data_IF_875551784380
#
_entry.id   IF_875551784380
#
_cell.length_a   1.000
_cell.length_b   1.000
_cell.length_c   1.000
_cell.angle_alpha   90.00
_cell.angle_beta   90.00
_cell.angle_gamma   90.00
#
_symmetry.space_group_name_H-M   'P 1'
#
loop_
_entity.id
_entity.type
_entity.pdbx_description
1 polymer ?
#
# COMPACT_ATOMS: atom_id res chain seq x y z
N UNK A 1 82.65 -10.53 -9.19
CA UNK A 1 81.57 -10.84 -8.87
C UNK A 1 81.11 -9.31 -9.81
N UNK A 2 79.71 -9.27 -10.35
CA UNK A 2 79.09 -8.02 -10.59
C UNK A 2 77.47 -7.57 -9.86
N UNK A 3 77.16 -6.66 -10.10
CA UNK A 3 76.05 -6.05 -9.56
C UNK A 3 74.85 -7.09 -10.00
N UNK A 4 74.97 -7.32 -11.09
CA UNK A 4 73.68 -8.21 -11.63
C UNK A 4 73.44 -9.19 -10.67
N UNK A 5 74.64 -10.20 -10.36
CA UNK A 5 75.01 -11.56 -9.88
C UNK A 5 74.38 -11.26 -8.25
N UNK A 6 75.05 -10.39 -7.87
CA UNK A 6 74.51 -9.95 -6.29
C UNK A 6 73.84 -9.17 -6.27
N UNK A 7 72.78 -8.76 -7.41
CA UNK A 7 71.40 -8.22 -7.33
C UNK A 7 70.76 -9.29 -7.27
N UNK A 8 70.65 -10.97 -7.97
CA UNK A 8 69.91 -12.11 -7.78
C UNK A 8 70.60 -12.97 -6.31
N UNK A 9 71.65 -12.42 -5.97
CA UNK A 9 72.04 -13.79 -4.14
C UNK A 9 71.48 -12.63 -3.55
N UNK A 10 71.27 -11.87 -3.35
CA UNK A 10 70.89 -10.68 -2.18
C UNK A 10 69.40 -10.38 -2.45
N UNK A 11 68.57 -10.51 -3.46
CA UNK A 11 67.30 -10.41 -3.54
C UNK A 11 67.17 -9.02 -3.26
N UNK A 12 67.83 -7.65 -4.01
CA UNK A 12 67.72 -6.71 -3.60
C UNK A 12 67.84 -6.01 -5.57
N UNK A 13 67.14 -5.01 -5.72
CA UNK A 13 67.59 -4.28 -7.41
C UNK A 13 68.80 -3.86 -7.01
N UNK A 14 68.96 -3.87 -8.53
CA UNK A 14 70.78 -3.54 -9.34
C UNK A 14 70.69 -1.73 -8.71
N UNK A 15 69.24 -1.24 -8.68
CA UNK A 15 69.59 0.09 -8.45
C UNK A 15 70.25 0.31 -7.29
N UNK A 16 69.63 -0.30 -6.06
CA UNK A 16 69.98 -0.10 -4.49
C UNK A 16 71.41 -0.96 -4.74
N UNK A 17 71.74 -1.50 -5.22
CA UNK A 17 72.72 -1.81 -4.85
C UNK A 17 74.47 -0.97 -5.58
N UNK A 18 73.73 0.10 -6.98
CA UNK A 18 74.54 0.99 -7.43
C UNK A 18 74.34 2.37 -6.39
N UNK A 19 73.39 2.29 -5.63
CA UNK A 19 73.43 3.33 -5.03
C UNK A 19 73.64 3.35 -3.61
N UNK A 20 74.17 2.10 -3.29
CA UNK A 20 75.22 1.53 -2.15
C UNK A 20 76.76 1.94 -2.62
N UNK A 21 76.80 1.24 -3.84
CA UNK A 21 78.26 1.79 -4.06
C UNK A 21 78.73 2.98 -4.17
N UNK A 22 77.58 4.01 -4.83
CA UNK A 22 77.50 5.46 -4.75
C UNK A 22 78.20 6.19 -3.77
N UNK A 23 77.36 5.63 -2.18
CA UNK A 23 76.77 5.89 -0.89
C UNK A 23 78.61 5.53 0.17
N UNK A 24 79.38 4.70 -0.40
CA UNK A 24 80.27 3.92 0.19
C UNK A 24 81.23 4.18 -0.90
N UNK A 25 81.11 5.11 -1.91
CA UNK A 25 82.82 5.78 -2.51
C UNK A 25 83.30 4.64 -3.49
N UNK A 26 82.41 3.79 -4.02
CA UNK A 26 82.99 2.37 -4.65
C UNK A 26 83.63 2.79 -5.88
N UNK A 27 84.86 2.54 -6.33
CA UNK A 27 85.27 2.95 -7.50
C UNK A 27 84.39 2.48 -9.00
N UNK A 28 84.51 3.93 -9.51
CA UNK A 28 83.71 3.17 -10.92
C UNK A 28 84.84 3.44 -11.86
N UNK A 29 84.38 2.48 -12.96
CA UNK A 29 85.23 2.31 -14.31
C UNK A 29 85.15 3.51 -15.26
N UNK A 30 86.63 3.60 -15.89
CA UNK A 30 86.26 4.92 -16.56
C UNK A 30 86.03 4.45 -17.95
N UNK A 31 85.54 5.77 -18.35
CA UNK A 31 84.94 5.41 -20.09
C UNK A 31 85.97 4.66 -20.72
N UNK A 32 87.76 5.89 -20.45
CA UNK A 32 88.70 4.86 -21.21
C UNK A 32 88.89 3.64 -20.95
N UNK A 33 88.65 2.84 -19.69
CA UNK A 33 89.21 1.92 -19.43
C UNK A 33 88.21 0.76 -20.04
N UNK A 34 86.32 0.93 -20.21
CA UNK A 34 85.88 -0.22 -20.75
C UNK A 34 85.70 -0.10 -22.27
N UNK A 35 85.92 -1.35 -22.64
CA UNK A 35 86.30 -1.33 -23.70
C UNK A 35 84.46 -1.71 -24.56
N UNK A 36 84.07 -0.55 -24.62
CA UNK A 36 82.86 -0.10 -25.77
C UNK A 36 81.63 -0.68 -24.66
N UNK A 37 81.48 -1.13 -23.50
CA UNK A 37 80.72 -1.31 -22.50
C UNK A 37 80.18 0.21 -21.47
N UNK A 38 79.36 0.21 -20.89
CA UNK A 38 78.54 1.08 -19.78
C UNK A 38 79.57 1.08 -18.66
N UNK A 39 80.28 2.05 -17.80
CA UNK A 39 80.92 2.32 -17.19
C UNK A 39 80.30 1.77 -15.93
N UNK A 40 80.89 0.35 -14.95
CA UNK A 40 80.29 -0.04 -14.29
C UNK A 40 81.14 0.19 -12.75
N UNK A 41 80.31 -0.33 -11.33
CA UNK A 41 81.04 -0.32 -10.31
C UNK A 41 82.44 -1.40 -10.50
N UNK A 42 83.85 -1.14 -9.94
CA UNK A 42 84.74 -2.20 -9.75
C UNK A 42 84.27 -2.62 -8.32
N UNK A 43 83.60 -4.08 -8.10
CA UNK A 43 83.85 -4.35 -7.09
C UNK A 43 84.81 -5.16 -6.42
N UNK A 44 85.49 -4.82 -5.05
CA UNK A 44 86.77 -5.54 -4.56
C UNK A 44 85.56 -6.89 -3.16
N UNK A 45 85.99 -7.71 -3.34
CA UNK A 45 85.57 -8.73 -2.16
C UNK A 45 85.10 -8.40 -0.44
N UNK A 46 85.67 -7.43 -0.22
CA UNK A 46 85.40 -6.53 0.66
C UNK A 46 83.90 -5.55 0.67
N UNK A 47 84.13 -4.93 -0.85
CA UNK A 47 82.82 -4.49 -1.12
C UNK A 47 81.80 -5.54 -1.15
N UNK A 48 81.65 -6.25 -1.46
CA UNK A 48 80.71 -7.10 -1.88
C UNK A 48 80.43 -8.35 -0.47
N UNK A 49 80.99 -7.99 0.62
CA UNK A 49 81.20 -9.20 1.65
C UNK A 49 80.40 -7.71 2.83
N UNK A 50 80.47 -6.78 2.60
CA UNK A 50 80.03 -5.65 3.10
C UNK A 50 78.51 -5.29 2.69
N UNK A 51 78.11 -5.60 1.40
CA UNK A 51 77.06 -5.52 0.76
C UNK A 51 75.93 -6.32 1.40
N UNK A 52 76.66 -8.15 1.29
CA UNK A 52 76.00 -8.93 2.04
C UNK A 52 75.57 -8.56 3.42
N UNK A 53 76.49 -7.99 4.22
CA UNK A 53 76.13 -7.84 5.76
C UNK A 53 75.07 -6.70 6.19
N UNK A 54 75.17 -5.96 5.15
CA UNK A 54 74.53 -4.53 5.15
C UNK A 54 72.87 -5.29 4.55
N UNK A 55 72.80 -5.74 3.81
CA UNK A 55 71.47 -6.13 3.07
C UNK A 55 70.62 -6.85 3.59
N UNK A 56 71.74 -8.52 3.93
CA UNK A 56 71.19 -8.93 5.52
C UNK A 56 70.13 -8.67 6.66
N UNK A 57 71.29 -7.66 6.96
CA UNK A 57 70.71 -6.92 8.19
C UNK A 57 69.55 -5.99 8.31
N UNK A 58 69.21 -5.21 6.99
CA UNK A 58 68.44 -4.66 6.59
C UNK A 58 67.10 -5.56 5.87
N UNK A 59 66.87 -6.79 5.36
CA UNK A 59 66.07 -7.00 5.45
C UNK A 59 65.44 -8.17 6.49
N UNK A 60 66.95 -8.64 7.52
CA UNK A 60 65.83 -8.48 9.08
C UNK A 60 65.19 -7.79 9.51
N UNK A 61 65.70 -6.39 9.40
CA UNK A 61 64.90 -5.99 10.42
C UNK A 61 63.55 -5.09 9.53
N UNK A 62 63.29 -5.12 8.38
CA UNK A 62 61.79 -5.01 7.53
C UNK A 62 61.30 -5.90 7.62
N UNK A 63 61.86 -7.64 7.87
CA UNK A 63 60.55 -8.36 7.85
C UNK A 63 60.35 -8.76 9.49
N UNK A 64 60.72 -7.71 10.60
CA UNK A 64 60.67 -7.83 11.96
C UNK A 64 59.27 -6.59 12.02
N UNK A 65 59.67 -5.35 11.35
CA UNK A 65 58.80 -4.55 10.88
C UNK A 65 57.35 -4.63 10.51
N UNK A 66 57.51 -5.68 9.74
CA UNK A 66 56.26 -6.46 8.59
C UNK A 66 55.54 -7.12 9.36
N UNK A 67 56.21 -7.93 10.27
CA UNK A 67 55.49 -9.43 11.17
C UNK A 67 54.99 -8.39 12.68
N UNK A 68 55.64 -7.40 13.04
CA UNK A 68 54.91 -6.56 14.24
C UNK A 68 54.00 -5.88 13.84
N UNK A 69 53.69 -5.09 12.36
CA UNK A 69 52.53 -4.67 12.49
C UNK A 69 51.56 -5.42 11.88
N UNK A 70 51.64 -6.27 11.51
CA UNK A 70 50.62 -7.93 11.13
C UNK A 70 49.91 -8.36 12.43
N UNK A 71 50.95 -8.06 13.49
CA UNK A 71 50.58 -8.68 14.95
C UNK A 71 50.01 -7.49 15.66
N UNK A 72 50.41 -6.48 15.14
CA UNK A 72 49.33 -4.96 15.29
C UNK A 72 48.01 -5.35 15.14
N UNK A 73 47.90 -5.35 13.72
CA UNK A 73 46.23 -5.50 13.20
C UNK A 73 45.98 -6.24 13.48
N UNK A 74 46.30 -7.53 13.42
CA UNK A 74 45.68 -8.96 13.96
C UNK A 74 44.65 -8.47 15.46
N UNK A 75 45.70 -7.69 16.10
CA UNK A 75 45.36 -7.61 17.83
C UNK A 75 43.87 -6.58 17.70
N UNK A 76 44.10 -5.54 16.92
CA UNK A 76 42.86 -4.51 16.53
C UNK A 76 41.57 -5.25 15.91
N UNK A 77 42.19 -6.10 14.87
CA UNK A 77 41.21 -6.64 14.24
C UNK A 77 40.10 -7.56 14.88
N UNK A 78 40.92 -8.03 15.91
CA UNK A 78 40.68 -9.13 17.01
C UNK A 78 39.36 -8.17 17.96
N UNK A 79 40.14 -7.41 18.83
CA UNK A 79 39.16 -6.11 19.16
C UNK A 79 38.04 -5.72 18.69
N UNK A 80 37.98 -5.39 17.32
CA UNK A 80 37.09 -4.99 16.84
C UNK A 80 35.80 -6.30 16.25
N UNK A 81 36.49 -7.23 16.34
CA UNK A 81 35.63 -8.29 16.13
C UNK A 81 34.27 -9.05 17.75
N UNK A 82 35.27 -8.74 18.76
CA UNK A 82 34.85 -9.01 20.18
C UNK A 82 33.70 -7.35 20.00
N UNK A 83 34.30 -6.46 19.67
CA UNK A 83 33.11 -4.90 20.18
C UNK A 83 31.80 -5.73 19.29
N UNK A 84 31.94 -6.29 17.95
CA UNK A 84 30.88 -6.31 16.98
C UNK A 84 29.81 -7.50 17.66
N UNK A 85 30.75 -8.67 18.44
CA UNK A 85 29.68 -9.66 18.97
C UNK A 85 28.96 -8.97 20.00
N UNK A 86 29.18 -8.18 20.18
CA UNK A 86 28.66 -7.67 21.65
C UNK A 86 27.60 -6.94 21.26
N UNK A 87 27.39 -5.75 19.95
CA UNK A 87 26.70 -5.10 19.50
C UNK A 87 25.39 -6.03 18.63
N UNK A 88 25.98 -7.13 18.13
CA UNK A 88 24.82 -7.84 17.77
C UNK A 88 24.69 -8.64 18.73
N UNK A 89 24.95 -9.07 19.78
CA UNK A 89 24.09 -9.52 21.24
C UNK A 89 23.06 -8.69 21.67
N UNK A 90 23.83 -7.52 21.55
CA UNK A 90 22.32 -5.77 22.31
C UNK A 90 21.29 -6.04 21.54
N UNK A 91 21.43 -6.25 20.08
CA UNK A 91 20.49 -5.74 19.51
C UNK A 91 19.72 -7.27 18.80
N UNK A 92 20.32 -8.11 19.32
CA UNK A 92 19.35 -9.81 19.47
C UNK A 92 18.58 -8.93 20.64
N UNK A 93 19.64 -8.84 21.81
CA UNK A 93 18.18 -8.93 22.92
C UNK A 93 17.04 -7.67 22.75
N UNK A 94 17.43 -6.62 22.20
CA UNK A 94 16.42 -5.46 21.45
C UNK A 94 15.28 -6.12 20.62
N UNK A 95 16.04 -6.55 19.86
CA UNK A 95 14.86 -7.34 19.02
C UNK A 95 13.68 -8.39 19.82
N UNK A 96 14.75 -9.47 20.42
CA UNK A 96 13.49 -10.30 21.35
C UNK A 96 12.61 -9.79 22.02
N UNK A 97 12.69 -8.51 22.88
CA UNK A 97 12.14 -7.17 23.38
C UNK A 97 11.08 -6.87 22.81
N UNK A 98 11.41 -6.53 21.72
CA UNK A 98 10.23 -5.80 20.72
C UNK A 98 9.01 -6.42 20.31
N UNK A 99 9.79 -8.04 19.79
CA UNK A 99 8.87 -9.30 19.31
C UNK A 99 8.13 -9.37 20.57
N UNK A 100 8.57 -9.33 21.85
CA UNK A 100 7.30 -10.02 22.81
C UNK A 100 6.37 -8.79 23.24
N UNK A 101 6.88 -7.21 22.87
CA UNK A 101 6.20 -6.46 22.90
C UNK A 101 4.92 -6.53 21.77
N UNK A 102 5.48 -7.03 20.52
CA UNK A 102 4.23 -7.17 19.42
C UNK A 102 3.43 -8.20 19.80
N UNK A 103 3.72 -9.11 20.42
CA UNK A 103 2.76 -9.99 20.55
C UNK A 103 1.91 -10.00 22.46
N UNK A 104 2.43 -9.08 23.02
CA UNK A 104 1.60 -8.40 23.77
C UNK A 104 0.12 -7.35 23.15
N UNK A 105 0.92 -6.91 22.25
CA UNK A 105 0.33 -5.58 21.57
C UNK A 105 -1.18 -6.61 20.84
N UNK A 106 -0.51 -7.56 20.11
CA UNK A 106 -1.23 -8.32 19.00
C UNK A 106 -2.30 -8.65 19.78
N UNK A 107 -1.69 -9.75 20.79
CA UNK A 107 -2.99 -10.37 21.95
C UNK A 107 -4.07 -9.24 22.52
N UNK A 108 -3.46 -7.97 23.06
CA UNK A 108 -4.64 -6.81 23.29
C UNK A 108 -5.55 -6.61 22.05
N UNK A 109 -4.95 -6.27 21.43
CA UNK A 109 -5.46 -6.35 19.62
C UNK A 109 -7.04 -6.91 19.49
N UNK A 110 -6.54 -8.40 19.89
CA UNK A 110 -7.29 -9.26 19.61
C UNK A 110 -8.32 -9.56 20.35
N UNK A 111 -8.01 -9.15 22.03
CA UNK A 111 -8.74 -9.20 22.74
C UNK A 111 -9.71 -7.65 22.89
N UNK A 112 -9.42 -6.76 22.15
CA UNK A 112 -10.28 -5.73 21.90
C UNK A 112 -11.17 -6.03 20.74
N UNK A 113 -11.12 -6.21 19.78
CA UNK A 113 -11.43 -7.02 18.69
C UNK A 113 -13.17 -8.14 19.18
N UNK A 114 -12.38 -9.12 19.68
CA UNK A 114 -13.54 -9.90 20.54
C UNK A 114 -14.42 -9.26 21.57
N UNK A 115 -14.20 -8.31 21.82
CA UNK A 115 -15.26 -7.35 23.20
C UNK A 115 -15.99 -6.89 22.30
N UNK A 116 -15.26 -5.99 21.04
CA UNK A 116 -16.13 -5.34 20.17
C UNK A 116 -17.18 -6.02 19.44
N UNK A 117 -16.90 -7.19 19.29
CA UNK A 117 -17.53 -8.21 18.35
C UNK A 117 -18.64 -8.93 19.14
N UNK A 118 -18.46 -9.51 20.81
CA UNK A 118 -19.24 -9.16 21.10
C UNK A 118 -20.32 -8.08 22.11
N UNK A 119 -20.00 -7.24 21.59
CA UNK A 119 -21.13 -5.62 22.06
C UNK A 119 -22.14 -5.39 20.67
N UNK A 120 -21.63 -5.79 19.48
CA UNK A 120 -21.65 -5.61 18.48
C UNK A 120 -23.48 -6.97 19.11
N UNK A 121 -23.02 -7.77 18.72
CA UNK A 121 -23.98 -8.91 18.81
C UNK A 121 -24.97 -8.80 19.95
N UNK A 122 -24.55 -8.21 21.35
CA UNK A 122 -25.31 -7.98 22.36
C UNK A 122 -26.69 -7.08 21.34
N UNK A 123 -26.04 -6.03 20.57
CA UNK A 123 -26.84 -4.85 20.05
C UNK A 123 -27.77 -5.72 19.27
N UNK A 124 -27.57 -6.09 18.15
CA UNK A 124 -28.50 -6.80 17.73
C UNK A 124 -29.55 -7.87 17.97
N UNK A 125 -29.04 -8.46 18.99
CA UNK A 125 -29.64 -9.49 19.66
C UNK A 125 -31.02 -8.83 20.78
N UNK A 126 -30.49 -7.59 21.21
CA UNK A 126 -31.42 -6.36 21.72
C UNK A 126 -32.62 -5.62 20.89
N UNK A 127 -32.17 -5.55 19.79
CA UNK A 127 -32.79 -4.97 18.83
C UNK A 127 -33.60 -6.32 18.11
N UNK A 128 -33.42 -6.89 17.81
CA UNK A 128 -34.38 -8.37 17.52
C UNK A 128 -35.43 -8.70 18.51
N UNK A 129 -34.85 -9.05 20.25
CA UNK A 129 -36.12 -8.85 20.88
C UNK A 129 -36.73 -7.50 21.10
N UNK A 130 -36.46 -6.62 21.01
CA UNK A 130 -37.30 -5.73 21.01
C UNK A 130 -38.20 -5.45 19.97
N UNK A 131 -38.14 -6.00 18.47
CA UNK A 131 -38.61 -6.05 16.79
C UNK A 131 -39.86 -7.02 17.13
N UNK A 132 -39.21 -8.21 18.37
CA UNK A 132 -40.21 -9.28 17.95
C UNK A 132 -41.58 -8.64 19.28
N UNK A 133 -40.98 -7.91 20.35
CA UNK A 133 -42.09 -7.99 21.89
C UNK A 133 -43.08 -6.31 20.59
N UNK A 134 -42.53 -5.70 19.78
CA UNK A 134 -43.40 -4.72 19.22
C UNK A 134 -44.52 -5.30 17.69
N UNK A 135 -43.31 -6.59 17.92
CA UNK A 135 -44.32 -7.41 16.60
C UNK A 135 -45.64 -8.17 17.48
N UNK A 136 -45.56 -8.83 18.54
CA UNK A 136 -46.19 -9.42 19.34
C UNK A 136 -47.81 -8.35 19.91
N UNK A 137 -47.09 -7.56 20.32
CA UNK A 137 -47.98 -6.21 20.95
C UNK A 137 -49.17 -5.98 19.44
N UNK A 138 -48.47 -6.16 18.38
CA UNK A 138 -49.41 -5.53 17.27
C UNK A 138 -50.51 -6.55 16.64
N UNK A 139 -50.06 -7.90 17.09
CA UNK A 139 -51.27 -9.33 16.81
C UNK A 139 -52.29 -9.56 17.35
N UNK A 140 -52.55 -8.71 18.69
CA UNK A 140 -53.31 -9.05 19.76
C UNK A 140 -54.42 -7.62 19.62
N UNK A 141 -54.03 -6.93 18.40
CA UNK A 141 -55.20 -5.85 18.33
C UNK A 141 -56.24 -5.94 16.90
N UNK A 142 -56.07 -6.55 16.01
CA UNK A 142 -56.39 -6.77 14.96
C UNK A 142 -57.98 -7.00 14.93
N UNK A 143 -59.11 -7.14 15.92
CA UNK A 143 -59.88 -7.63 15.22
C UNK A 143 -60.72 -5.99 15.14
N UNK A 144 -60.90 -5.22 15.93
CA UNK A 144 -61.60 -3.85 15.79
C UNK A 144 -61.26 -2.94 14.58
N UNK A 145 -59.92 -2.72 13.96
CA UNK A 145 -59.68 -2.45 12.75
C UNK A 145 -60.08 -2.62 11.95
N UNK A 146 -60.18 -4.07 11.44
CA UNK A 146 -61.05 -5.29 10.63
C UNK A 146 -62.26 -4.82 10.33
N UNK A 147 -62.76 -4.94 11.22
CA UNK A 147 -64.17 -4.56 11.32
C UNK A 147 -64.47 -3.48 11.14
N UNK A 148 -64.10 -2.28 11.43
CA UNK A 148 -64.41 -0.86 11.04
C UNK A 148 -63.85 -0.96 9.00
N UNK A 149 -62.88 -1.33 8.98
CA UNK A 149 -62.23 -1.41 7.31
C UNK A 149 -63.74 -2.26 6.80
N UNK A 150 -64.28 -3.39 6.91
CA UNK A 150 -65.42 -4.09 6.40
C UNK A 150 -66.48 -3.01 6.87
N UNK A 151 -67.08 -2.45 7.61
CA UNK A 151 -67.99 -1.51 7.76
C UNK A 151 -67.97 -0.16 6.84
N UNK A 152 -66.81 0.36 6.89
CA UNK A 152 -66.42 1.55 5.48
C UNK A 152 -66.41 0.89 4.46
N UNK A 153 -65.85 -0.55 3.67
CA UNK A 153 -65.95 -0.93 2.78
C UNK A 153 -67.99 -1.01 2.07
N UNK A 154 -68.55 -1.68 3.40
CA UNK A 154 -70.12 -1.68 2.79
C UNK A 154 -70.63 -0.17 2.66
N UNK A 155 -70.54 0.72 3.14
CA UNK A 155 -70.60 2.12 3.13
C UNK A 155 -70.49 2.47 1.89
N UNK A 156 -69.10 2.71 1.21
CA UNK A 156 -68.38 3.23 0.10
C UNK A 156 -69.40 2.15 -1.07
N UNK A 157 -69.56 1.02 -0.93
CA UNK A 157 -70.28 0.23 -2.18
C UNK A 157 -71.95 0.63 -2.10
N UNK A 158 -72.49 1.05 -0.86
CA UNK A 158 -73.99 1.77 -0.99
C UNK A 158 -74.05 3.16 -1.46
N UNK A 159 -73.18 4.05 -0.95
CA UNK A 159 -73.10 5.56 -1.94
C UNK A 159 -72.27 5.44 -3.61
N UNK A 160 -71.57 4.04 -3.65
CA UNK A 160 -71.68 3.60 -5.37
C UNK A 160 -72.98 3.18 -5.92
N UNK A 161 -73.49 2.27 -5.03
CA UNK A 161 -75.12 2.06 -5.81
C UNK A 161 -76.10 3.11 -5.78
N UNK A 162 -76.04 3.60 -4.54
CA UNK A 162 -76.77 5.09 -5.03
C UNK A 162 -76.47 6.42 -5.66
N UNK A 163 -75.09 6.40 -6.41
CA UNK A 163 -74.94 7.23 -7.23
C UNK A 163 -74.66 7.21 -8.82
N UNK A 164 -75.15 5.41 -8.79
CA UNK A 164 -75.56 4.98 -10.31
C UNK A 164 -77.09 5.06 -10.17
N UNK A 165 -77.76 5.12 -9.24
CA UNK A 165 -79.00 5.33 -9.53
C UNK A 165 -79.93 6.51 -9.56
N UNK A 166 -78.73 7.66 -9.32
CA UNK A 166 -79.31 9.22 -9.00
C UNK A 166 -78.42 9.80 -10.96
N UNK A 167 -77.25 8.80 -11.44
CA UNK A 167 -77.09 9.28 -12.60
C UNK A 167 -78.06 8.88 -13.79
N UNK A 168 -78.39 7.77 -13.56
CA UNK A 168 -79.87 7.13 -14.43
C UNK A 168 -81.05 7.62 -14.26
N UNK A 169 -81.35 8.72 -13.13
CA UNK A 169 -82.32 9.72 -13.33
C UNK A 169 -82.45 10.51 -13.81
N UNK A 170 -80.59 10.80 -13.82
CA UNK A 170 -80.44 12.43 -14.55
C UNK A 170 -80.41 11.90 -16.09
N UNK A 171 -79.99 10.76 -16.70
CA UNK A 171 -80.16 10.22 -17.87
C UNK A 171 -81.67 10.22 -18.41
N UNK A 172 -82.44 9.68 -17.39
CA UNK A 172 -83.97 9.79 -17.94
C UNK A 172 -84.79 11.52 -18.16
N UNK A 173 -84.33 12.15 -17.18
CA UNK A 173 -84.56 13.56 -17.20
C UNK A 173 -84.03 14.44 -18.24
N UNK A 174 -82.84 13.95 -18.75
CA UNK A 174 -82.37 14.57 -19.88
C UNK A 174 -83.08 14.13 -21.47
N UNK A 175 -83.03 12.51 -21.22
CA UNK A 175 -83.85 12.10 -22.44
C UNK A 175 -85.77 13.00 -22.42
N UNK A 176 -86.07 13.14 -21.27
CA UNK A 176 -87.36 13.41 -21.30
C UNK A 176 -87.23 15.22 -21.52
N UNK A 177 -86.84 15.55 -21.13
CA UNK A 177 -85.95 17.18 -21.56
C UNK A 177 -86.04 17.22 -23.39
N UNK A 178 -85.25 16.31 -24.31
CA UNK A 178 -84.97 16.85 -25.30
C UNK A 178 -86.12 15.91 -26.28
N UNK A 179 -87.25 15.05 -25.49
CA UNK A 179 -88.56 14.67 -26.33
C UNK A 179 -89.52 15.84 -25.78
N UNK A 180 -89.63 16.28 -25.25
CA UNK A 180 -90.16 17.54 -25.24
C UNK A 180 -89.40 18.48 -25.98
N UNK A 181 -88.57 19.35 -26.39
CA UNK A 181 -88.16 19.93 -27.15
C UNK A 181 -88.60 19.46 -28.68
N UNK A 182 -87.86 18.62 -28.80
CA UNK A 182 -88.41 17.46 -30.43
C UNK A 182 -89.48 17.80 -30.48
N UNK A 183 -90.68 17.83 -29.46
CA UNK A 183 -92.05 17.98 -29.60
C UNK A 183 -92.31 19.15 -29.95
N UNK A 184 -91.81 20.33 -29.08
CA UNK A 184 -92.22 21.96 -29.40
C UNK A 184 -91.45 21.98 -30.59
N UNK A 185 -90.36 21.42 -31.22
CA UNK A 185 -89.95 21.88 -32.38
C UNK A 185 -90.78 21.49 -33.68
N UNK A 186 -91.24 20.31 -33.52
CA UNK A 186 -92.51 19.69 -34.52
C UNK A 186 -93.71 20.25 -34.24
N UNK A 187 -94.17 20.64 -33.51
CA UNK A 187 -95.46 21.57 -32.77
C UNK A 187 -95.06 22.77 -33.42
N UNK A 188 -94.08 23.89 -33.52
CA UNK A 188 -93.72 25.06 -33.87
C UNK A 188 -93.85 24.80 -35.49
N UNK A 189 -92.92 23.64 -35.53
CA UNK A 189 -93.18 23.86 -37.27
C UNK A 189 -94.83 23.25 -38.32
N UNK A 190 -95.09 22.16 -37.36
CA UNK A 190 -97.07 21.98 -38.14
C UNK A 190 -97.56 23.42 -37.67
N UNK A 191 -97.16 24.67 -36.54
CA UNK A 191 -97.69 25.88 -36.84
C UNK A 191 -97.58 26.83 -37.95
N UNK A 192 -96.17 26.82 -38.18
CA UNK A 192 -96.10 27.32 -39.48
C UNK A 192 -95.88 26.98 -40.50
N UNK A 193 -96.26 25.49 -40.77
CA UNK A 193 -97.12 25.18 -42.26
C UNK A 193 -98.11 25.73 -41.96
N UNK A 194 -99.08 25.58 -40.97
CA UNK A 194 -100.84 25.61 -41.17
C UNK A 194 -101.12 27.38 -41.63
N UNK A 195 -99.54 28.17 -41.02
CA UNK A 195 -100.14 29.87 -41.04
C UNK A 195 -99.47 30.12 -42.46
N UNK A 196 -98.63 29.38 -43.11
CA UNK A 196 -98.06 29.59 -44.22
C UNK A 196 -99.84 28.65 -45.45
N UNK A 197 -100.20 28.04 -45.28
CA UNK A 197 -100.91 27.17 -45.82
C UNK A 197 -102.41 28.41 -45.88
N UNK A 198 -102.83 28.31 -44.39
CA UNK A 198 -103.76 29.30 -44.59
C UNK A 198 -103.81 31.10 -44.91
N UNK A 199 -102.74 31.51 -44.94
CA UNK A 199 -102.34 32.85 -45.79
C UNK A 199 -102.19 32.39 -47.10
N UNK A 200 -102.30 31.41 -47.91
CA UNK A 200 -102.21 31.40 -49.57
C UNK A 200 -103.46 31.11 -50.30
N UNK A 201 -104.33 30.47 -49.14
CA UNK A 201 -105.98 30.99 -49.54
C UNK A 201 -106.62 31.84 -49.32
N UNK A 202 -106.37 32.70 -48.98
CA UNK A 202 -106.82 34.22 -49.12
C UNK A 202 -106.41 34.87 -50.11
N UNK A 203 -105.63 34.91 -51.20
CA UNK A 203 -105.14 35.67 -51.96
C UNK A 203 -106.12 35.08 -53.63
#
# INVERSE_FOLDING_TARGET
MNIKELSRELEVSEQALRSWCKRNGVRKESESEAKGKKAGYLLTENDVESMKIYYSAKGKREKEIKKGNESKTLDILAEQLVEKDKQIASLLEQLKAKDAQLLQLNDKLTAAQALHAGTIQALQDKQESQAQNETSMAEEQPTAAQDQIKELSEQLQELKAENRKKEQAQEQLTARITELETAAATSATKSTIWSRLFHRSKK
#
